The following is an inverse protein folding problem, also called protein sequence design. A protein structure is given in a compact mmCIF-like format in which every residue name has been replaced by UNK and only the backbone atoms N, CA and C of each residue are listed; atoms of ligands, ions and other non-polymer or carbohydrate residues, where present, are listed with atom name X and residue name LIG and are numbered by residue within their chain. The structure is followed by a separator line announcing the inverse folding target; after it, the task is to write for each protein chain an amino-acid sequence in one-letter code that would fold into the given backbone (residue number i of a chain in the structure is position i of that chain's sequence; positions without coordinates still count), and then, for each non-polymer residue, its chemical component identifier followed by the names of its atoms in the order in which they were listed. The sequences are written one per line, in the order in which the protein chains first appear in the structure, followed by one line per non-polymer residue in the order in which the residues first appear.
data_IF_906696132499
#
_entry.id   IF_906696132499
#
_cell.length_a   1.000
_cell.length_b   1.000
_cell.length_c   1.000
_cell.angle_alpha   90.00
_cell.angle_beta   90.00
_cell.angle_gamma   90.00
#
_symmetry.space_group_name_H-M   'P 1'
#
loop_
_entity.id
_entity.type
_entity.pdbx_description
1 polymer ?
#
# COMPACT_ATOMS: atom_id res chain seq x y z
N UNK A 1 23.98 17.42 -3.11
CA UNK A 1 24.82 17.71 -1.87
C UNK A 1 23.43 17.92 -1.11
N UNK A 2 23.29 17.98 0.18
CA UNK A 2 22.45 18.47 0.89
C UNK A 2 22.81 18.52 2.03
N UNK A 3 22.71 20.34 2.85
CA UNK A 3 23.64 20.71 3.76
C UNK A 3 22.82 21.58 3.94
N UNK A 4 22.66 22.03 5.75
CA UNK A 4 22.39 23.08 6.72
C UNK A 4 23.95 23.79 6.98
N UNK A 5 24.45 24.84 6.87
CA UNK A 5 25.55 25.06 7.21
C UNK A 5 25.72 26.15 8.06
N UNK A 6 26.90 26.46 8.74
CA UNK A 6 26.87 27.82 10.06
C UNK A 6 26.38 28.98 9.58
N UNK A 7 26.14 29.90 10.35
CA UNK A 7 24.89 31.00 10.05
C UNK A 7 25.82 32.12 9.05
N UNK A 8 26.96 32.24 8.98
CA UNK A 8 27.78 33.11 8.06
C UNK A 8 27.49 32.56 6.73
N UNK A 9 27.03 31.00 6.25
CA UNK A 9 27.10 30.39 4.70
C UNK A 9 25.10 30.23 4.62
N UNK A 10 24.39 30.38 5.01
CA UNK A 10 23.22 30.32 5.10
C UNK A 10 22.77 30.18 3.83
N UNK A 11 23.61 31.08 2.52
CA UNK A 11 23.15 30.99 1.33
C UNK A 11 23.42 30.34 0.76
N UNK A 12 24.20 29.28 1.40
CA UNK A 12 24.83 27.88 0.68
C UNK A 12 23.91 26.75 1.41
N UNK A 13 22.93 26.92 2.08
CA UNK A 13 22.00 25.98 2.24
C UNK A 13 21.61 25.29 1.19
N UNK A 14 21.30 24.05 1.45
CA UNK A 14 21.03 23.04 -0.34
C UNK A 14 20.10 21.77 0.60
N UNK A 15 19.11 21.56 -0.23
CA UNK A 15 18.39 20.17 0.12
C UNK A 15 17.93 19.48 -1.28
N UNK A 16 18.68 17.86 -0.73
CA UNK A 16 17.83 16.92 -1.79
C UNK A 16 16.52 16.10 -1.15
N UNK A 17 15.36 15.65 -1.79
CA UNK A 17 14.97 15.45 -1.37
C UNK A 17 14.30 14.08 -2.92
N UNK A 18 13.75 12.77 -2.21
CA UNK A 18 13.08 11.66 -3.41
C UNK A 18 11.84 10.77 -2.90
N UNK A 19 11.34 10.68 -3.89
CA UNK A 19 9.84 10.35 -3.43
C UNK A 19 9.61 8.80 -2.87
N UNK A 20 8.61 8.39 -2.22
CA UNK A 20 8.04 7.59 -2.09
C UNK A 20 6.76 7.13 -1.70
N UNK A 21 5.78 5.60 -2.01
CA UNK A 21 4.75 5.20 -2.33
C UNK A 21 4.50 4.72 -0.79
N UNK A 22 3.52 5.38 -0.11
CA UNK A 22 2.49 4.41 0.76
C UNK A 22 1.82 3.54 0.22
N UNK A 23 1.88 1.75 -0.26
CA UNK A 23 0.58 1.46 -0.49
C UNK A 23 -0.75 1.45 -0.41
N UNK A 24 -1.79 1.29 -1.41
CA UNK A 24 -3.51 1.00 -1.52
C UNK A 24 -3.12 0.23 0.15
N UNK A 25 -4.10 0.36 1.04
CA UNK A 25 -4.66 -0.54 2.26
C UNK A 25 -3.83 -0.21 3.12
N UNK A 26 -2.46 0.42 3.63
CA UNK A 26 -1.54 0.53 4.38
C UNK A 26 -1.60 1.66 5.07
N UNK A 27 -1.25 1.87 6.04
CA UNK A 27 -0.66 3.12 6.68
C UNK A 27 0.22 2.78 7.52
N UNK A 28 1.52 3.69 7.20
CA UNK A 28 3.33 3.63 7.67
C UNK A 28 3.10 4.67 8.70
N UNK A 29 4.00 4.05 9.59
CA UNK A 29 4.09 4.48 11.06
C UNK A 29 5.85 4.64 11.03
N UNK A 30 6.50 5.50 10.95
CA UNK A 30 8.23 6.42 10.33
C UNK A 30 8.78 6.32 11.60
N UNK A 31 9.84 6.01 11.78
CA UNK A 31 10.76 5.84 13.51
C UNK A 31 12.02 6.42 13.26
N UNK A 32 12.15 5.45 11.88
CA UNK A 32 14.00 5.77 11.53
C UNK A 32 14.06 5.82 9.73
N UNK A 33 15.12 6.96 9.15
CA UNK A 33 15.33 6.94 7.82
C UNK A 33 16.71 6.33 8.07
N UNK A 34 17.14 5.50 7.58
CA UNK A 34 18.07 5.09 6.63
C UNK A 34 18.95 5.52 5.50
N UNK A 35 19.41 6.62 5.61
CA UNK A 35 20.34 7.45 4.15
C UNK A 35 21.23 6.93 3.77
N UNK A 36 21.69 6.61 2.81
CA UNK A 36 23.79 6.13 2.30
C UNK A 36 23.96 7.97 1.64
N UNK A 37 25.48 8.00 2.29
CA UNK A 37 25.50 9.24 1.84
C UNK A 37 27.05 9.43 1.68
N UNK A 38 27.57 10.33 1.29
CA UNK A 38 29.06 10.27 1.50
C UNK A 38 29.58 12.01 1.69
N UNK A 39 30.37 11.91 2.57
CA UNK A 39 30.66 12.62 3.23
C UNK A 39 32.56 12.89 2.62
N UNK A 40 32.77 14.68 2.33
CA UNK A 40 33.61 14.74 1.24
C UNK A 40 34.26 16.13 2.32
N UNK A 41 35.83 16.40 2.24
CA UNK A 41 36.10 17.51 3.49
C UNK A 41 36.45 17.01 4.76
N UNK A 42 37.07 18.07 5.41
CA UNK A 42 37.57 18.00 7.02
C UNK A 42 37.87 19.24 6.90
N UNK A 43 37.52 19.28 8.43
CA UNK A 43 37.33 18.32 9.32
C UNK A 43 36.08 18.26 10.35
N UNK A 44 35.22 18.87 9.96
CA UNK A 44 33.89 18.44 10.24
C UNK A 44 33.15 16.96 10.22
N UNK A 45 32.54 16.84 10.90
CA UNK A 45 31.12 15.96 10.25
C UNK A 45 29.78 16.09 10.67
N UNK A 46 29.11 15.35 9.95
CA UNK A 46 27.45 16.37 10.34
C UNK A 46 27.67 16.29 12.16
N UNK A 47 26.76 16.96 12.63
CA UNK A 47 26.29 16.62 14.27
C UNK A 47 24.60 16.30 14.46
N UNK A 48 24.32 16.85 13.02
CA UNK A 48 22.72 15.79 12.98
C UNK A 48 22.24 16.19 11.63
N UNK A 49 21.05 15.53 11.94
CA UNK A 49 20.49 15.09 10.74
C UNK A 49 19.10 16.19 10.51
N UNK A 50 18.41 16.90 9.64
CA UNK A 50 17.56 17.58 9.35
C UNK A 50 16.74 16.41 8.67
N UNK A 51 15.68 15.73 9.07
CA UNK A 51 14.59 14.80 8.37
C UNK A 51 13.12 15.67 7.84
N UNK A 52 12.82 15.39 6.84
CA UNK A 52 11.60 16.10 6.56
C UNK A 52 10.71 15.56 5.33
N UNK A 53 9.73 15.47 5.61
CA UNK A 53 8.56 14.80 4.72
C UNK A 53 7.44 15.83 4.16
N UNK A 54 7.30 15.82 3.15
CA UNK A 54 6.26 16.42 2.58
C UNK A 54 5.10 15.83 1.44
N UNK A 55 4.18 16.20 1.22
CA UNK A 55 3.03 15.75 0.33
C UNK A 55 3.81 15.83 -1.38
N UNK A 56 3.07 14.74 -2.35
CA UNK A 56 3.47 15.08 -3.62
C UNK A 56 2.36 16.25 -4.15
N UNK A 57 3.25 16.86 -4.61
CA UNK A 57 3.03 18.18 -5.78
C UNK A 57 2.81 17.93 -7.00
N UNK A 58 2.60 17.05 -7.65
CA UNK A 58 2.64 16.83 -8.95
C UNK A 58 4.14 16.66 -9.22
N UNK A 59 5.07 15.56 -9.25
CA UNK A 59 6.08 15.08 -9.11
C UNK A 59 7.65 15.97 -8.42
N UNK A 60 6.64 16.72 -7.56
CA UNK A 60 7.57 17.58 -6.61
C UNK A 60 7.35 17.85 -4.79
N UNK A 61 8.23 17.55 -4.03
CA UNK A 61 7.86 18.05 -2.87
C UNK A 61 6.90 18.95 -3.03
N UNK A 62 6.13 18.97 -1.93
CA UNK A 62 4.57 19.96 -1.66
C UNK A 62 4.73 20.55 -0.28
N UNK A 63 3.44 20.79 0.62
CA UNK A 63 3.46 21.18 1.70
C UNK A 63 4.36 20.59 2.66
N UNK A 64 5.17 20.78 3.25
CA UNK A 64 5.81 20.11 4.78
C UNK A 64 4.78 19.50 5.52
N UNK A 65 4.99 18.26 5.47
CA UNK A 65 3.77 16.83 6.88
C UNK A 65 4.45 17.68 8.06
N UNK A 66 5.86 16.96 8.56
CA UNK A 66 7.01 17.29 9.47
C UNK A 66 8.17 17.18 8.69
N UNK A 67 8.93 17.95 9.85
CA UNK A 67 10.21 17.94 10.04
C UNK A 67 11.08 17.65 11.31
N UNK A 68 12.21 16.41 11.27
CA UNK A 68 12.55 16.00 12.55
C UNK A 68 14.02 16.46 12.89
N UNK A 69 14.48 17.31 13.71
CA UNK A 69 16.22 16.72 14.11
C UNK A 69 16.71 15.85 14.61
N UNK A 70 17.83 14.83 14.61
CA UNK A 70 18.35 14.00 15.36
C UNK A 70 19.94 13.66 14.67
N UNK A 71 20.50 13.27 15.84
CA UNK A 71 22.14 13.03 15.76
C UNK A 71 22.22 11.65 14.71
N UNK A 72 21.87 10.94 14.13
CA UNK A 72 22.14 10.09 13.50
C UNK A 72 23.80 9.31 13.73
N UNK A 73 23.81 8.47 13.51
CA UNK A 73 25.05 7.49 13.39
C UNK A 73 25.48 6.37 13.05
N UNK A 74 26.59 6.02 12.37
CA UNK A 74 27.67 6.43 12.19
C UNK A 74 27.95 7.33 11.42
N UNK A 75 28.87 8.40 11.45
CA UNK A 75 29.63 9.07 10.36
C UNK A 75 30.51 8.32 9.52
N UNK A 76 30.35 8.70 8.06
CA UNK A 76 31.73 8.32 7.04
C UNK A 76 32.90 9.03 7.45
N UNK A 77 33.65 8.16 7.73
CA UNK A 77 35.49 9.40 7.83
C UNK A 77 35.62 9.71 6.17
N UNK A 78 36.26 10.69 5.91
CA UNK A 78 36.76 11.72 4.88
C UNK A 78 36.99 11.07 3.68
N UNK A 79 35.91 11.09 3.04
CA UNK A 79 36.03 10.11 1.68
C UNK A 79 35.66 9.04 1.56
N UNK A 80 34.60 8.39 2.71
CA UNK A 80 34.45 7.06 2.93
C UNK A 80 32.47 7.76 2.28
N UNK A 81 31.94 6.59 2.22
CA UNK A 81 30.34 6.46 1.70
C UNK A 81 29.78 5.22 3.13
N UNK A 82 28.65 6.07 3.86
CA UNK A 82 28.15 5.16 4.68
C UNK A 82 27.01 5.05 4.63
N UNK A 83 25.46 4.15 5.13
CA UNK A 83 24.60 4.45 5.35
C UNK A 83 24.47 4.73 6.78
N UNK A 84 23.60 5.66 7.22
CA UNK A 84 23.56 6.11 8.55
C UNK A 84 21.53 6.28 9.10
N UNK A 85 21.82 5.63 10.19
CA UNK A 85 20.54 5.33 10.67
C UNK A 85 20.13 6.32 11.60
N UNK A 86 19.05 7.34 11.29
CA UNK A 86 18.31 8.69 11.79
C UNK A 86 16.91 8.24 12.51
N UNK A 87 17.35 8.21 13.73
CA UNK A 87 15.68 7.84 14.25
C UNK A 87 15.41 8.84 14.40
N UNK A 88 13.95 9.07 14.34
CA UNK A 88 12.64 10.39 14.38
C UNK A 88 12.05 9.94 16.19
N UNK A 89 12.42 9.01 16.65
CA UNK A 89 11.45 8.91 17.62
C UNK A 89 9.89 8.82 17.32
N UNK A 90 9.14 9.21 17.24
CA UNK A 90 8.04 9.56 16.48
C UNK A 90 7.83 10.36 15.63
N UNK A 91 7.96 9.04 14.47
CA UNK A 91 7.55 10.15 12.99
C UNK A 91 6.76 10.01 12.48
N UNK A 92 6.17 10.15 11.36
CA UNK A 92 5.01 10.79 10.55
C UNK A 92 4.27 9.48 10.67
N UNK A 93 2.91 9.48 10.58
CA UNK A 93 1.86 8.55 10.03
C UNK A 93 1.23 9.06 8.92
N UNK A 94 1.09 8.17 7.57
CA UNK A 94 0.97 8.34 6.36
C UNK A 94 0.26 7.45 5.93
N UNK A 95 -0.65 7.72 5.48
CA UNK A 95 -1.74 6.58 4.89
C UNK A 95 -1.35 6.92 3.36
N UNK A 96 -1.99 5.65 2.22
CA UNK A 96 -2.09 5.70 1.00
C UNK A 96 -1.51 7.01 0.41
N UNK A 97 -0.59 7.18 -0.56
CA UNK A 97 -0.34 8.00 -1.56
C UNK A 97 1.46 8.31 -1.55
N UNK A 98 1.73 9.28 -2.29
CA UNK A 98 2.97 9.34 -2.63
C UNK A 98 3.40 10.68 -1.86
N UNK A 99 4.84 10.10 -1.65
CA UNK A 99 5.04 11.59 -0.82
C UNK A 99 6.60 11.46 -0.81
N UNK A 100 7.25 12.52 -0.40
CA UNK A 100 8.59 12.94 -0.60
C UNK A 100 9.33 13.01 0.82
N UNK A 101 10.78 12.27 0.88
CA UNK A 101 11.67 12.33 2.04
C UNK A 101 12.99 13.47 1.74
N UNK A 102 13.34 14.37 2.23
CA UNK A 102 14.71 15.31 2.82
C UNK A 102 14.88 14.82 3.93
N UNK A 103 16.71 15.01 3.46
CA UNK A 103 17.75 14.25 4.84
C UNK A 103 18.59 15.47 4.40
N UNK A 104 19.00 16.23 5.14
CA UNK A 104 19.70 17.47 5.37
C UNK A 104 20.74 17.44 5.89
N UNK A 105 22.09 17.44 5.94
CA UNK A 105 23.03 17.20 7.05
C UNK A 105 23.56 18.58 7.90
N UNK A 106 23.44 19.16 8.96
CA UNK A 106 23.37 20.04 9.91
C UNK A 106 25.17 19.64 10.14
N UNK A 107 25.86 20.64 9.24
CA UNK A 107 27.37 20.77 9.10
C UNK A 107 28.10 21.85 8.80
N UNK A 108 28.91 22.50 9.49
CA UNK A 108 29.76 23.55 9.36
C UNK A 108 30.86 23.18 7.82
N UNK A 109 31.44 24.62 7.34
CA UNK A 109 31.89 24.18 6.18
C UNK A 109 33.50 24.16 6.22
N UNK A 110 33.73 24.33 7.82
CA UNK A 110 35.14 24.83 7.89
C UNK A 110 35.69 25.08 6.87
N UNK A 111 35.29 26.26 5.83
CA UNK A 111 36.36 27.21 4.94
C UNK A 111 37.33 28.03 5.49
N UNK A 112 37.59 28.36 6.61
CA UNK A 112 38.30 28.86 6.98
C UNK A 112 39.35 28.42 7.57
N UNK A 113 39.62 27.21 7.56
CA UNK A 113 40.84 25.45 7.91
C UNK A 113 41.81 26.02 6.78
N UNK A 114 43.17 26.41 7.05
CA UNK A 114 44.13 25.89 5.96
C UNK A 114 44.32 24.89 5.67
N UNK A 115 44.74 24.45 4.51
CA UNK A 115 44.92 23.25 3.65
C UNK A 115 43.93 22.11 4.14
N UNK A 116 42.62 22.57 4.19
CA UNK A 116 41.46 21.64 3.79
C UNK A 116 40.73 21.92 2.85
N UNK A 117 39.50 20.88 2.56
CA UNK A 117 37.97 21.32 1.31
C UNK A 117 37.29 21.14 2.12
N UNK A 118 36.58 22.03 1.83
CA UNK A 118 34.83 22.60 2.29
C UNK A 118 34.37 21.05 2.59
N UNK A 119 34.13 20.87 4.06
CA UNK A 119 32.95 19.84 4.62
C UNK A 119 31.74 20.07 3.97
N UNK A 120 31.56 18.64 3.27
CA UNK A 120 30.49 18.75 2.39
C UNK A 120 29.46 17.63 2.64
N UNK A 121 28.40 17.08 2.62
CA UNK A 121 27.70 16.17 2.89
C UNK A 121 27.05 15.60 1.33
N UNK A 122 27.07 14.51 0.81
CA UNK A 122 26.23 13.99 -0.89
C UNK A 122 25.20 12.95 -0.15
N UNK A 123 24.40 13.03 -0.60
CA UNK A 123 23.45 11.75 -1.10
C UNK A 123 23.93 10.62 -1.25
N UNK A 124 23.96 9.17 -1.33
CA UNK A 124 24.22 8.49 -1.91
C UNK A 124 23.04 8.34 -3.06
N UNK A 125 23.77 8.51 -4.33
CA UNK A 125 22.57 8.20 -5.69
C UNK A 125 22.85 7.02 -6.28
N UNK A 126 21.68 6.21 -6.77
CA UNK A 126 21.68 5.38 -7.74
C UNK A 126 21.24 5.97 -9.24
N UNK A 127 22.45 5.73 -10.12
CA UNK A 127 22.59 6.31 -11.24
C UNK A 127 21.93 5.63 -12.30
N UNK A 128 21.32 5.97 -13.35
CA UNK A 128 20.74 5.69 -14.56
C UNK A 128 19.53 4.92 -14.54
N UNK A 129 18.35 6.11 -13.93
CA UNK A 129 17.37 5.40 -13.71
C UNK A 129 16.45 5.69 -12.56
N UNK A 130 15.29 6.16 -12.11
CA UNK A 130 14.65 6.34 -11.21
C UNK A 130 13.30 5.11 -10.86
N UNK A 131 12.80 5.76 -9.92
CA UNK A 131 11.28 4.64 -9.69
C UNK A 131 10.59 5.57 -8.90
N UNK A 132 9.25 5.93 -9.72
CA UNK A 132 8.49 6.84 -9.64
C UNK A 132 9.51 8.39 -9.73
N UNK A 133 9.28 9.06 -9.43
CA UNK A 133 10.11 10.38 -9.80
C UNK A 133 11.30 10.63 -9.62
N UNK A 134 11.78 11.11 -10.41
CA UNK A 134 13.35 11.43 -10.43
C UNK A 134 13.46 12.16 -9.04
N UNK A 135 14.76 12.05 -8.09
CA UNK A 135 15.23 12.40 -7.03
C UNK A 135 15.39 14.69 -7.71
N UNK A 136 14.68 15.31 -6.55
CA UNK A 136 14.95 16.53 -6.65
C UNK A 136 15.90 16.89 -6.22
N UNK A 137 16.21 18.77 -6.30
CA UNK A 137 17.04 19.82 -5.19
C UNK A 137 16.98 20.89 -5.58
N UNK A 138 17.80 21.46 -4.18
CA UNK A 138 17.09 22.93 -4.32
C UNK A 138 18.73 23.53 -3.18
N UNK A 139 19.28 25.04 -3.89
CA UNK A 139 19.66 25.80 -3.53
C UNK A 139 18.94 27.24 -2.77
N UNK A 140 18.13 27.54 -2.24
CA UNK A 140 17.47 28.37 -2.16
C UNK A 140 18.24 29.75 -1.92
N UNK A 141 19.48 29.99 -1.36
CA UNK A 141 20.34 31.22 -1.13
C UNK A 141 21.24 31.17 -2.20
N UNK A 142 20.88 30.52 -3.39
CA UNK A 142 21.49 30.80 -4.81
C UNK A 142 23.50 30.90 -4.03
N UNK A 143 23.48 30.41 -3.45
CA UNK A 143 25.38 30.35 -2.86
C UNK A 143 25.92 29.18 -3.54
N UNK A 144 25.43 28.51 -4.21
CA UNK A 144 26.38 27.58 -5.22
C UNK A 144 25.56 28.25 -6.96
N UNK A 145 26.41 28.98 -7.27
CA UNK A 145 25.92 29.24 -8.48
C UNK A 145 26.54 28.59 -9.79
N UNK A 146 26.55 26.94 -9.42
CA UNK A 146 27.02 26.08 -10.15
C UNK A 146 25.67 25.18 -10.29
N UNK A 147 24.53 25.59 -9.26
CA UNK A 147 23.34 24.92 -9.32
C UNK A 147 22.26 26.00 -9.26
N UNK A 148 21.51 25.90 -10.00
CA UNK A 148 20.29 26.83 -10.50
C UNK A 148 19.22 26.87 -9.91
N UNK A 149 19.04 26.22 -9.21
CA UNK A 149 17.54 25.58 -8.83
C UNK A 149 17.58 26.23 -7.45
N UNK A 150 16.73 27.58 -7.12
CA UNK A 150 16.11 28.03 -6.13
C UNK A 150 15.07 27.64 -5.05
N UNK A 151 14.59 26.58 -5.73
CA UNK A 151 13.06 25.65 -5.19
C UNK A 151 13.46 23.98 -5.69
N UNK A 152 12.91 23.61 -5.04
CA UNK A 152 12.81 21.98 -5.61
C UNK A 152 12.65 22.13 -7.24
N UNK A 153 13.60 20.98 -7.76
CA UNK A 153 13.17 20.77 -8.71
C UNK A 153 13.98 19.58 -9.54
N UNK A 154 13.48 18.66 -10.46
CA UNK A 154 14.50 17.46 -10.77
C UNK A 154 15.84 17.98 -10.94
N UNK A 155 16.63 16.59 -10.57
CA UNK A 155 18.01 16.79 -10.78
C UNK A 155 18.76 17.25 -11.83
N UNK A 156 18.30 16.90 -13.08
CA UNK A 156 18.60 17.21 -14.22
C UNK A 156 18.32 18.84 -14.56
N UNK A 157 17.37 19.35 -14.33
CA UNK A 157 17.38 20.99 -14.07
C UNK A 157 18.49 21.84 -13.16
N UNK A 158 18.93 21.03 -12.47
CA UNK A 158 19.32 21.50 -11.36
C UNK A 158 20.80 21.80 -11.33
N UNK A 159 21.71 20.38 -12.65
CA UNK A 159 22.89 20.49 -12.53
C UNK A 159 23.30 19.62 -13.73
N UNK A 160 24.55 20.27 -14.49
CA UNK A 160 24.70 19.58 -15.49
C UNK A 160 25.70 18.60 -15.64
N UNK A 161 25.84 18.05 -14.53
CA UNK A 161 26.66 16.75 -14.59
C UNK A 161 25.93 15.32 -14.94
N UNK A 162 25.79 14.70 -16.09
CA UNK A 162 25.46 14.19 -16.93
C UNK A 162 25.07 12.55 -16.05
N UNK A 163 25.92 12.65 -14.92
CA UNK A 163 25.99 11.07 -14.28
C UNK A 163 24.88 11.03 -13.25
N UNK A 164 24.11 12.14 -13.11
CA UNK A 164 22.66 11.99 -12.22
C UNK A 164 21.49 12.58 -12.24
N UNK A 165 21.50 12.94 -13.81
CA UNK A 165 20.42 13.85 -14.69
C UNK A 165 18.80 12.98 -14.56
N UNK A 166 19.15 11.92 -13.79
CA UNK A 166 17.76 10.85 -13.80
C UNK A 166 18.25 9.96 -12.99
N UNK A 167 18.13 10.37 -11.35
CA UNK A 167 18.64 9.27 -10.44
C UNK A 167 17.53 9.17 -9.11
N UNK A 168 17.73 8.61 -8.50
CA UNK A 168 16.85 8.37 -7.04
C UNK A 168 18.21 8.92 -5.79
N UNK A 169 18.20 9.14 -4.71
CA UNK A 169 19.01 9.23 -3.73
C UNK A 169 18.78 7.47 -3.13
N UNK A 170 19.95 7.01 -2.84
CA UNK A 170 19.29 5.68 -1.81
C UNK A 170 18.98 5.94 -0.31
N UNK A 171 18.02 5.90 0.34
CA UNK A 171 17.34 5.58 1.28
C UNK A 171 16.19 4.29 1.96
N UNK A 172 15.98 4.70 3.11
CA UNK A 172 15.37 3.10 3.70
C UNK A 172 14.07 3.52 4.33
N UNK A 173 13.43 3.62 5.03
CA UNK A 173 12.33 3.94 5.80
C UNK A 173 12.00 3.03 6.62
N UNK A 174 12.29 2.83 7.94
CA UNK A 174 12.30 1.85 9.10
C UNK A 174 11.16 2.02 10.06
N UNK A 175 10.10 1.20 10.16
CA UNK A 175 8.89 1.57 11.31
C UNK A 175 7.76 0.59 11.67
N UNK A 176 6.47 0.96 11.48
CA UNK A 176 5.56 -0.24 12.00
C UNK A 176 4.40 0.10 10.59
N UNK A 177 3.60 -0.70 10.19
CA UNK A 177 2.84 -0.96 9.00
C UNK A 177 1.49 -1.59 9.62
N UNK A 178 0.71 -0.57 9.37
CA UNK A 178 -1.05 -1.14 9.55
C UNK A 178 -2.25 -1.23 8.44
N UNK A 179 -3.03 -2.37 8.11
CA UNK A 179 -4.04 -1.95 7.47
C UNK A 179 -5.10 -0.89 7.76
N UNK A 180 -5.03 -0.15 6.55
CA UNK A 180 -6.14 0.80 6.60
C UNK A 180 -7.74 0.34 7.29
N UNK A 181 -8.24 1.20 7.99
CA UNK A 181 -9.84 0.64 8.80
C UNK A 181 -10.60 0.43 7.63
N UNK A 182 -10.43 0.93 6.22
CA UNK A 182 -10.79 0.70 5.09
C UNK A 182 -10.64 -0.63 4.29
N UNK A 183 -10.16 -1.11 4.17
CA UNK A 183 -9.02 -2.34 3.92
C UNK A 183 -9.73 -3.08 4.62
N UNK A 184 -9.23 -3.15 6.04
CA UNK A 184 -9.80 -4.27 6.84
C UNK A 184 -11.68 -4.57 6.87
N UNK A 185 -12.19 -3.43 6.92
CA UNK A 185 -13.39 -3.46 6.62
C UNK A 185 -13.50 -4.33 5.28
N UNK A 186 -13.26 -3.84 4.19
CA UNK A 186 -13.78 -4.71 2.73
C UNK A 186 -13.12 -6.24 2.76
N UNK A 187 -11.88 -6.33 3.24
CA UNK A 187 -11.54 -7.92 3.58
C UNK A 187 -12.42 -8.84 4.39
N UNK A 188 -13.03 -8.43 5.56
CA UNK A 188 -14.64 -8.86 6.45
C UNK A 188 -15.39 -8.83 5.63
N UNK A 189 -15.70 -7.84 4.85
CA UNK A 189 -17.31 -7.83 3.85
C UNK A 189 -17.10 -8.91 2.86
N UNK A 190 -15.42 -9.28 2.10
CA UNK A 190 -15.23 -10.77 1.51
C UNK A 190 -15.25 -11.74 2.35
N UNK A 191 -14.86 -12.03 3.30
CA UNK A 191 -15.21 -13.18 4.57
C UNK A 191 -16.67 -13.17 4.62
N UNK A 192 -17.52 -12.31 5.17
CA UNK A 192 -19.06 -12.48 4.85
C UNK A 192 -19.59 -13.06 3.76
N UNK A 193 -19.18 -12.53 2.71
CA UNK A 193 -20.09 -12.65 1.70
C UNK A 193 -19.56 -14.35 1.08
N UNK A 194 -18.27 -14.86 1.60
CA UNK A 194 -18.35 -16.17 1.19
C UNK A 194 -18.75 -16.85 2.69
N UNK A 195 -19.01 -16.27 3.35
CA UNK A 195 -20.02 -17.67 4.45
C UNK A 195 -21.12 -17.86 3.74
N UNK A 196 -21.86 -16.84 3.42
CA UNK A 196 -22.94 -16.55 2.74
C UNK A 196 -23.42 -17.44 1.35
N UNK A 197 -22.44 -17.46 1.08
CA UNK A 197 -22.47 -18.51 -0.46
C UNK A 197 -22.48 -19.92 -0.46
N UNK A 198 -21.33 -20.44 0.69
CA UNK A 198 -21.04 -21.06 1.20
C UNK A 198 -22.30 -22.18 1.95
N UNK A 199 -22.96 -21.15 3.27
CA UNK A 199 -24.51 -21.11 3.20
C UNK A 199 -25.72 -21.39 2.15
N UNK A 200 -25.35 -21.06 1.04
CA UNK A 200 -26.44 -20.67 -0.05
C UNK A 200 -26.19 -22.41 -0.62
N UNK A 201 -24.81 -22.65 -0.88
CA UNK A 201 -24.62 -23.95 -1.86
C UNK A 201 -25.13 -24.88 -1.16
N UNK A 202 -24.94 -25.04 0.56
CA UNK A 202 -25.09 -26.28 1.06
C UNK A 202 -26.96 -26.15 1.36
N UNK A 203 -27.29 -25.15 1.42
CA UNK A 203 -29.18 -25.34 1.25
C UNK A 203 -29.52 -25.58 -0.27
N UNK A 204 -28.54 -25.46 -1.21
CA UNK A 204 -28.85 -26.10 -2.69
C UNK A 204 -28.78 -27.22 -3.00
N UNK A 205 -27.75 -27.44 -2.03
CA UNK A 205 -27.67 -29.31 -2.12
C UNK A 205 -28.99 -30.00 -1.25
N UNK A 206 -29.11 -29.80 -0.14
CA UNK A 206 -30.30 -30.54 0.59
C UNK A 206 -31.48 -30.23 -0.30
N UNK A 207 -31.87 -28.99 -0.67
CA UNK A 207 -33.12 -28.73 -1.62
C UNK A 207 -33.11 -30.04 -2.30
N UNK A 208 -31.71 -29.80 -3.30
CA UNK A 208 -31.96 -30.94 -4.16
C UNK A 208 -31.99 -32.46 -4.08
N UNK A 209 -31.37 -32.68 -2.77
CA UNK A 209 -31.16 -33.90 -2.14
C UNK A 209 -32.71 -34.38 -1.86
N UNK A 210 -33.21 -33.02 -1.24
CA UNK A 210 -34.93 -33.51 -1.28
C UNK A 210 -35.86 -33.56 -2.23
N UNK A 211 -35.51 -33.09 -2.83
CA UNK A 211 -36.34 -33.23 -4.67
C UNK A 211 -36.05 -34.78 -5.12
N UNK A 212 -34.79 -35.32 -5.20
CA UNK A 212 -34.43 -36.48 -5.83
C UNK A 212 -34.95 -37.89 -5.14
N UNK A 213 -35.71 -36.89 -3.09
CA UNK A 213 -36.32 -37.75 -2.46
C UNK A 213 -37.54 -37.84 -2.84
N UNK A 214 -38.64 -36.77 -3.04
CA UNK A 214 -39.77 -36.46 -3.80
C UNK A 214 -39.97 -37.18 -4.76
N UNK A 215 -39.33 -37.01 -5.88
CA UNK A 215 -39.20 -37.30 -7.37
C UNK A 215 -39.35 -39.17 -6.91
N UNK A 216 -38.71 -39.63 -6.49
CA UNK A 216 -38.73 -40.93 -6.06
C UNK A 216 -39.80 -41.53 -5.38
N UNK A 217 -40.37 -41.33 -4.72
CA UNK A 217 -41.97 -41.23 -3.53
C UNK A 217 -42.78 -41.24 -4.71
N UNK A 218 -42.71 -40.16 -6.06
CA UNK A 218 -43.90 -40.01 -7.01
C UNK A 218 -43.94 -41.32 -7.90
N UNK A 219 -42.61 -41.87 -8.48
CA UNK A 219 -42.25 -43.04 -9.55
C UNK A 219 -42.62 -44.74 -8.47
N UNK A 220 -42.84 -44.24 -7.06
CA UNK A 220 -42.94 -45.49 -5.90
C UNK A 220 -44.44 -45.17 -6.13
N UNK A 221 -45.20 -44.18 -6.11
CA UNK A 221 -46.36 -44.15 -6.05
C UNK A 221 -47.09 -44.39 -7.27
N UNK A 222 -46.88 -43.84 -8.01
CA UNK A 222 -47.41 -44.41 -9.68
C UNK A 222 -47.07 -45.82 -10.01
N UNK A 223 -46.06 -46.66 -9.83
CA UNK A 223 -46.23 -47.84 -9.50
C UNK A 223 -47.23 -48.48 -8.67
N UNK A 224 -47.10 -48.47 -7.21
CA UNK A 224 -48.10 -48.90 -6.46
C UNK A 224 -49.92 -48.68 -6.90
N UNK A 225 -49.73 -47.58 -7.85
CA UNK A 225 -51.18 -47.20 -8.48
C UNK A 225 -51.74 -48.09 -9.54
N UNK A 226 -50.45 -48.44 -10.34
CA UNK A 226 -50.37 -50.11 -11.35
C UNK A 226 -51.06 -50.55 -10.97
N UNK A 227 -50.55 -51.35 -10.02
CA UNK A 227 -50.71 -52.49 -9.07
C UNK A 227 -52.10 -52.98 -8.27
N UNK A 228 -52.48 -51.81 -7.86
CA UNK A 228 -53.88 -51.83 -7.31
C UNK A 228 -55.33 -52.62 -8.10
N UNK A 229 -55.79 -53.58 -7.14
CA UNK A 229 -56.75 -53.90 -7.63
C UNK A 229 -58.03 -53.77 -6.78
N UNK A 230 -58.99 -53.62 -7.27
CA UNK A 230 -60.32 -53.16 -6.40
C UNK A 230 -60.49 -51.88 -6.66
N UNK A 231 -61.57 -51.23 -6.29
CA UNK A 231 -62.22 -49.69 -6.35
C UNK A 231 -61.47 -48.79 -5.15
N UNK A 232 -61.42 -49.43 -3.63
CA UNK A 232 -60.59 -49.12 -2.87
C UNK A 232 -59.80 -48.50 -2.72
N UNK A 233 -58.56 -49.87 -3.41
CA UNK A 233 -57.15 -49.88 -3.33
C UNK A 233 -56.23 -48.71 -4.38
N UNK A 234 -57.57 -48.60 -5.51
CA UNK A 234 -57.11 -47.43 -6.59
C UNK A 234 -57.38 -46.33 -5.99
N UNK A 235 -58.52 -46.03 -5.15
CA UNK A 235 -58.31 -44.66 -4.52
C UNK A 235 -57.75 -44.26 -3.79
N UNK A 236 -57.20 -44.92 -2.55
CA UNK A 236 -56.27 -44.82 -1.56
C UNK A 236 -54.51 -44.59 -2.58
N UNK A 237 -54.33 -45.33 -3.69
CA UNK A 237 -52.72 -45.02 -4.31
C UNK A 237 -53.22 -43.68 -4.98
N UNK A 238 -54.20 -43.37 -5.51
CA UNK A 238 -54.97 -41.80 -6.53
C UNK A 238 -54.23 -41.28 -5.18
N UNK A 239 -54.64 -41.04 -4.13
CA UNK A 239 -54.15 -40.21 -2.86
C UNK A 239 -52.86 -40.13 -2.77
N UNK A 240 -52.15 -41.05 -2.59
CA UNK A 240 -50.53 -41.19 -2.36
C UNK A 240 -50.08 -40.43 -3.20
N UNK A 241 -50.46 -40.99 -4.58
CA UNK A 241 -49.80 -39.79 -5.73
C UNK A 241 -49.96 -38.72 -5.95
N UNK A 242 -51.40 -38.16 -5.56
CA UNK A 242 -51.53 -37.02 -5.54
C UNK A 242 -50.69 -36.62 -4.54
N UNK A 243 -50.17 -36.74 -3.33
CA UNK A 243 -49.72 -35.90 -2.10
C UNK A 243 -48.07 -36.16 -2.44
N UNK A 244 -47.65 -37.12 -3.11
CA UNK A 244 -46.17 -36.96 -3.59
C UNK A 244 -45.98 -36.32 -4.72
N UNK A 245 -46.87 -36.23 -5.51
CA UNK A 245 -46.80 -34.90 -6.97
C UNK A 245 -46.72 -33.65 -6.28
N UNK A 246 -47.67 -33.31 -4.98
CA UNK A 246 -47.79 -31.87 -4.16
C UNK A 246 -46.33 -31.66 -3.69
N UNK A 247 -45.78 -32.82 -3.14
CA UNK A 247 -44.56 -32.60 -2.22
C UNK A 247 -43.35 -32.25 -3.15
N UNK A 248 -43.30 -32.93 -4.57
CA UNK A 248 -42.09 -32.79 -5.56
C UNK A 248 -42.21 -31.30 -6.25
N UNK A 249 -43.28 -31.08 -6.55
CA UNK A 249 -43.89 -29.67 -6.73
C UNK A 249 -42.78 -28.37 -5.60
N UNK A 250 -43.15 -29.05 -4.66
CA UNK A 250 -42.97 -27.65 -3.17
C UNK A 250 -41.20 -28.27 -3.44
N UNK A 251 -40.65 -29.22 -3.41
CA UNK A 251 -39.30 -29.52 -3.54
C UNK A 251 -38.79 -28.75 -4.72
N UNK A 252 -39.22 -28.87 -5.84
CA UNK A 252 -38.93 -28.38 -7.15
C UNK A 252 -39.05 -26.75 -6.56
N UNK A 253 -40.08 -25.67 -6.37
CA UNK A 253 -39.68 -24.46 -5.75
C UNK A 253 -38.71 -24.31 -4.59
N UNK A 254 -38.67 -24.81 -4.03
CA UNK A 254 -37.46 -24.83 -2.75
C UNK A 254 -36.12 -25.41 -3.74
N UNK A 255 -35.65 -26.01 -4.44
CA UNK A 255 -34.50 -25.54 -5.35
C UNK A 255 -34.25 -24.44 -5.87
N UNK A 256 -35.59 -23.81 -6.61
CA UNK A 256 -35.59 -22.83 -7.54
C UNK A 256 -34.82 -21.28 -6.45
N UNK A 257 -35.86 -21.63 -5.08
CA UNK A 257 -35.37 -20.09 -4.17
C UNK A 257 -34.02 -20.72 -4.06
N UNK A 258 -33.57 -21.69 -3.89
CA UNK A 258 -32.02 -21.92 -3.15
C UNK A 258 -31.28 -21.39 -4.46
N UNK A 259 -31.44 -21.71 -5.52
CA UNK A 259 -30.53 -21.47 -6.79
C UNK A 259 -30.81 -19.82 -6.46
N UNK A 260 -31.76 -19.00 -6.67
CA UNK A 260 -31.34 -17.64 -6.75
C UNK A 260 -30.79 -17.23 -5.42
N UNK A 261 -31.00 -17.40 -4.15
CA UNK A 261 -30.02 -17.41 -3.21
C UNK A 261 -28.23 -17.39 -3.41
N UNK A 262 -28.19 -18.70 -4.12
CA UNK A 262 -26.70 -18.62 -4.63
C UNK A 262 -26.18 -17.96 -5.53
N UNK A 263 -27.14 -17.22 -6.44
CA UNK A 263 -27.00 -16.13 -7.43
C UNK A 263 -26.46 -14.74 -6.59
N UNK A 264 -27.38 -14.45 -5.75
CA UNK A 264 -27.27 -13.10 -5.17
C UNK A 264 -25.85 -13.34 -4.14
N UNK A 265 -25.87 -14.65 -3.61
CA UNK A 265 -24.49 -14.52 -2.76
C UNK A 265 -23.40 -14.26 -3.63
N UNK A 266 -23.39 -14.80 -4.72
CA UNK A 266 -22.57 -14.77 -5.63
C UNK A 266 -21.90 -13.38 -6.35
N UNK A 267 -23.49 -12.58 -6.69
CA UNK A 267 -22.99 -11.48 -6.76
C UNK A 267 -22.49 -10.76 -5.54
N UNK A 268 -22.62 -10.68 -4.38
CA UNK A 268 -22.21 -10.09 -3.59
C UNK A 268 -20.99 -10.26 -2.95
N UNK A 269 -20.25 -11.57 -3.11
CA UNK A 269 -18.90 -12.05 -3.22
C UNK A 269 -17.87 -11.43 -4.21
N UNK A 270 -18.72 -11.09 -5.54
CA UNK A 270 -18.14 -10.11 -6.70
C UNK A 270 -17.83 -9.16 -6.13
N UNK A 271 -19.16 -7.98 -6.08
CA UNK A 271 -18.57 -6.98 -5.36
C UNK A 271 -17.81 -6.47 -3.77
N UNK A 272 -17.95 -7.56 -3.62
CA UNK A 272 -16.92 -7.41 -2.27
C UNK A 272 -15.33 -7.93 -2.76
N UNK A 273 -15.06 -7.87 -3.38
CA UNK A 273 -13.87 -8.86 -3.94
C UNK A 273 -13.61 -7.17 -4.94
N UNK A 274 -13.96 -6.85 -5.80
CA UNK A 274 -13.76 -5.78 -6.57
C UNK A 274 -13.76 -4.95 -5.52
N UNK A 275 -14.91 -4.16 -4.93
CA UNK A 275 -14.63 -3.29 -3.52
C UNK A 275 -13.03 -3.77 -2.62
N UNK A 276 -12.40 -4.69 -2.34
CA UNK A 276 -11.20 -5.15 -1.67
C UNK A 276 -10.07 -4.67 -2.68
N UNK A 277 -10.09 -5.42 -3.90
CA UNK A 277 -8.96 -4.27 -4.71
C UNK A 277 -8.84 -3.01 -5.28
N UNK A 278 -10.17 -2.37 -4.52
CA UNK A 278 -9.57 -0.79 -4.90
C UNK A 278 -9.18 0.04 -4.01
N UNK A 279 -9.27 -0.31 -2.36
CA UNK A 279 -9.33 -0.25 -1.06
C UNK A 279 -7.78 -0.82 -0.49
N UNK A 280 -7.78 -2.04 -1.33
CA UNK A 280 -6.08 -2.84 -0.86
C UNK A 280 -5.59 -3.73 -2.35
#
# INVERSE_FOLDING_TARGET
MSQDFEAAFNQMDTRGADDFTVPQGEEWFIDTVAVAGKHLGAPAVPTAFRVAFFEDNGELPGSEIAAFESNGGPYPAKGQSATTAIPLGVGPQLGPGEYWVSVQAIMDSHIDVPNEDASRWFWGVKPAGHIGSSAVFENPGAGFNEFTCTSFAPLKDCSSNPGIVDADFAFRLDGATSVTAECAAATNAVATANGSLTTAKSALSRAKAALTKAQKAVKKAQSKLKKAKGKRAKLKAKTVLRKSKKKATAATASVKKAKKKVGSANAALSTAKTNQSSVC
#
